data_IF_643368602075
#
_entry.id   IF_643368602075
#
_cell.length_a   1.000
_cell.length_b   1.000
_cell.length_c   1.000
_cell.angle_alpha   90.00
_cell.angle_beta   90.00
_cell.angle_gamma   90.00
#
_symmetry.space_group_name_H-M   'P 1'
#
loop_
_entity.id
_entity.type
_entity.pdbx_description
1 polymer ?
#
# COMPACT_ATOMS: atom_id res chain seq x y z
N UNK A 1 -10.34 5.60 -3.46
CA UNK A 1 -8.65 6.09 -2.95
C UNK A 1 -8.08 5.34 -3.94
N UNK A 2 -7.16 6.17 -4.17
CA UNK A 2 -6.05 5.83 -5.49
C UNK A 2 -5.50 4.65 -5.33
N UNK A 3 -5.37 3.93 -6.50
CA UNK A 3 -5.33 2.74 -6.77
C UNK A 3 -4.24 3.28 -8.27
N UNK A 4 -3.03 2.38 -7.94
CA UNK A 4 -2.35 2.15 -9.04
C UNK A 4 -2.19 1.10 -9.50
N UNK A 5 -1.53 1.10 -11.03
CA UNK A 5 -1.41 -0.17 -11.91
C UNK A 5 -0.50 0.30 -12.46
N UNK A 6 0.77 -0.88 -12.66
CA UNK A 6 1.70 -0.99 -14.05
C UNK A 6 1.39 -2.58 -14.70
N UNK A 7 1.30 -2.29 -16.20
CA UNK A 7 1.39 -3.48 -16.52
C UNK A 7 2.73 -3.18 -17.08
N UNK A 8 3.64 -4.61 -17.19
CA UNK A 8 4.67 -4.74 -17.45
C UNK A 8 5.05 -6.07 -18.35
N UNK A 9 5.41 -5.65 -19.69
CA UNK A 9 5.71 -6.43 -20.84
C UNK A 9 7.35 -7.11 -21.40
N UNK A 10 7.39 -8.07 -21.41
CA UNK A 10 8.85 -8.59 -22.10
C UNK A 10 9.06 -8.62 -23.02
N UNK A 11 9.09 -7.76 -23.71
CA UNK A 11 8.88 -7.16 -25.57
C UNK A 11 10.74 -7.64 -25.97
N UNK A 12 11.19 -8.66 -25.18
CA UNK A 12 12.80 -8.99 -25.49
C UNK A 12 12.46 -10.06 -26.67
N UNK A 13 13.50 -10.06 -27.83
CA UNK A 13 13.26 -11.29 -28.26
C UNK A 13 14.39 -12.53 -28.21
N UNK A 14 15.23 -12.16 -26.62
CA UNK A 14 16.02 -12.97 -26.12
C UNK A 14 15.30 -14.08 -25.14
N UNK A 15 15.24 -15.51 -25.03
CA UNK A 15 14.57 -16.58 -24.64
C UNK A 15 14.80 -16.04 -22.93
N UNK A 16 15.14 -15.34 -22.39
CA UNK A 16 15.36 -14.87 -20.69
C UNK A 16 14.04 -14.44 -20.16
N UNK A 17 14.10 -15.12 -18.93
CA UNK A 17 12.87 -14.50 -17.96
C UNK A 17 13.29 -13.24 -17.18
N UNK A 18 13.02 -11.96 -17.12
CA UNK A 18 13.34 -10.87 -16.95
C UNK A 18 12.35 -10.89 -15.46
N UNK A 19 13.32 -10.18 -14.31
CA UNK A 19 12.29 -9.90 -12.79
C UNK A 19 12.33 -8.56 -12.83
N UNK A 20 10.78 -7.71 -12.59
CA UNK A 20 10.51 -6.47 -12.91
C UNK A 20 10.50 -6.44 -11.20
N UNK A 21 10.86 -5.69 -10.86
CA UNK A 21 10.66 -4.84 -9.55
C UNK A 21 10.55 -3.44 -9.46
N UNK A 22 9.00 -3.28 -8.14
CA UNK A 22 8.98 -2.01 -8.18
C UNK A 22 9.12 -1.69 -6.80
N UNK A 23 9.59 -0.01 -6.22
CA UNK A 23 10.45 -0.19 -5.27
C UNK A 23 9.90 1.41 -5.19
N UNK A 24 10.71 2.06 -3.60
CA UNK A 24 10.25 3.21 -3.60
C UNK A 24 11.20 4.04 -2.96
N UNK A 25 11.61 5.48 -3.29
CA UNK A 25 12.43 6.40 -2.71
C UNK A 25 11.66 7.39 -2.00
N UNK A 26 12.35 8.18 -1.08
CA UNK A 26 11.59 8.99 -0.20
C UNK A 26 12.89 10.07 0.11
N UNK A 27 13.03 11.25 -1.00
CA UNK A 27 13.55 12.05 -1.29
C UNK A 27 13.68 13.01 0.10
N UNK A 28 12.79 12.76 0.95
CA UNK A 28 12.54 13.41 2.36
C UNK A 28 13.17 12.53 3.08
N UNK A 29 13.65 11.65 3.34
CA UNK A 29 14.49 10.55 4.14
C UNK A 29 15.21 9.93 3.80
N UNK A 30 16.64 10.86 3.84
CA UNK A 30 17.94 10.77 3.43
C UNK A 30 18.77 9.66 3.20
N UNK A 31 18.15 9.00 4.56
CA UNK A 31 18.94 8.25 5.23
C UNK A 31 18.35 6.69 5.23
N UNK A 32 17.60 6.60 4.33
CA UNK A 32 16.43 5.12 4.12
C UNK A 32 17.39 4.64 3.45
N UNK A 33 17.34 3.00 3.53
CA UNK A 33 17.51 2.06 2.40
C UNK A 33 16.01 1.71 1.43
N UNK A 34 15.75 2.27 0.40
CA UNK A 34 15.12 1.39 -0.70
C UNK A 34 14.97 -0.21 -0.93
N UNK A 35 13.45 -0.76 -1.01
CA UNK A 35 13.85 -2.10 -1.35
C UNK A 35 13.03 -2.74 -2.12
N UNK A 36 13.35 -4.05 -2.27
CA UNK A 36 12.60 -4.48 -3.33
C UNK A 36 10.93 -4.74 -2.40
N UNK A 37 10.18 -4.66 -3.84
CA UNK A 37 8.43 -4.04 -2.83
C UNK A 37 7.41 -5.05 -3.94
N UNK A 38 7.43 -5.05 -4.92
CA UNK A 38 6.56 -5.61 -5.82
C UNK A 38 7.39 -6.39 -6.96
N UNK A 39 7.69 -7.35 -6.71
CA UNK A 39 8.42 -8.30 -7.50
C UNK A 39 7.64 -9.02 -8.75
N UNK A 40 8.13 -9.09 -9.72
CA UNK A 40 7.12 -10.35 -10.92
C UNK A 40 8.21 -10.74 -11.99
N UNK A 41 7.94 -12.13 -12.43
CA UNK A 41 9.23 -12.61 -13.39
C UNK A 41 8.20 -13.15 -14.43
N UNK A 42 9.02 -12.69 -15.77
CA UNK A 42 7.47 -12.96 -16.67
C UNK A 42 9.13 -13.31 -17.82
N UNK A 43 8.42 -14.54 -18.36
CA UNK A 43 9.49 -15.17 -19.65
C UNK A 43 9.20 -14.06 -20.71
N UNK A 44 9.76 -13.94 -21.93
CA UNK A 44 9.55 -13.13 -23.05
C UNK A 44 8.26 -13.38 -24.26
N UNK A 45 7.76 -12.29 -24.44
CA UNK A 45 6.52 -12.16 -25.04
C UNK A 45 5.27 -12.08 -23.89
N UNK A 46 5.55 -12.12 -22.47
CA UNK A 46 4.56 -12.41 -21.57
C UNK A 46 4.31 -10.75 -21.21
N UNK A 47 3.03 -10.81 -20.48
CA UNK A 47 2.01 -9.81 -19.80
C UNK A 47 2.44 -9.97 -18.39
N UNK A 48 2.15 -9.20 -17.62
CA UNK A 48 2.46 -9.40 -16.00
C UNK A 48 1.79 -7.75 -15.20
N UNK A 49 0.75 -8.09 -14.78
CA UNK A 49 0.17 -6.62 -13.36
C UNK A 49 0.52 -6.58 -12.06
N UNK A 50 1.70 -5.12 -12.12
CA UNK A 50 1.55 -5.10 -10.90
C UNK A 50 0.75 -3.52 -9.92
N UNK A 51 0.16 -3.95 -9.03
CA UNK A 51 -1.22 -3.10 -8.38
C UNK A 51 -0.69 -2.73 -7.14
N UNK A 52 -1.17 -1.59 -6.87
CA UNK A 52 -0.82 -1.46 -5.48
C UNK A 52 -2.19 -0.36 -4.98
N UNK A 53 -2.49 0.33 -3.85
CA UNK A 53 -3.72 1.09 -3.16
C UNK A 53 -2.79 2.11 -2.08
N UNK A 54 -3.29 3.13 -1.63
CA UNK A 54 -2.77 4.28 -0.65
C UNK A 54 -3.43 3.66 0.66
N UNK A 55 -4.49 2.82 0.34
CA UNK A 55 -5.53 2.54 1.62
C UNK A 55 -4.77 2.45 2.98
N UNK A 56 -3.99 1.70 3.24
CA UNK A 56 -3.14 0.97 3.90
C UNK A 56 -1.57 1.22 4.38
N UNK A 57 -0.76 1.68 5.38
CA UNK A 57 0.58 1.83 5.46
C UNK A 57 0.31 0.70 6.28
N UNK A 58 1.84 0.48 6.46
CA UNK A 58 2.55 -0.48 7.49
C UNK A 58 3.69 -0.05 8.07
N UNK A 59 4.13 -0.24 9.57
CA UNK A 59 5.44 0.00 10.05
C UNK A 59 5.95 -1.54 10.34
N UNK A 60 7.59 -1.75 10.23
CA UNK A 60 8.00 -3.04 10.54
C UNK A 60 9.28 -2.91 11.82
N UNK A 61 9.55 -3.50 12.25
CA UNK A 61 10.59 -3.86 13.25
C UNK A 61 11.49 -4.80 12.24
N UNK A 62 12.67 -4.86 11.83
CA UNK A 62 13.23 -5.76 10.74
C UNK A 62 14.90 -6.16 11.38
N UNK A 63 15.22 -7.18 10.65
CA UNK A 63 16.99 -7.34 10.94
C UNK A 63 17.73 -7.16 9.63
N UNK A 64 18.53 -6.34 9.10
CA UNK A 64 19.31 -6.41 8.05
C UNK A 64 20.23 -7.61 8.19
N UNK A 65 20.29 -8.31 7.16
CA UNK A 65 20.75 -9.51 6.79
C UNK A 65 21.84 -8.83 5.35
N UNK A 66 23.11 -9.60 5.31
CA UNK A 66 23.98 -9.68 4.10
C UNK A 66 24.61 -10.28 4.35
N UNK A 67 24.75 -11.22 3.95
CA UNK A 67 26.00 -12.38 3.19
C UNK A 67 26.92 -11.78 2.09
N UNK A 68 28.19 -12.56 2.34
CA UNK A 68 29.36 -11.71 1.75
C UNK A 68 29.20 -11.87 0.24
N UNK A 69 29.15 -10.47 -0.08
CA UNK A 69 29.29 -10.31 -1.74
C UNK A 69 27.97 -10.68 -1.69
N UNK A 70 26.95 -10.69 -1.43
CA UNK A 70 25.39 -10.31 -2.02
C UNK A 70 24.99 -9.11 -1.39
N UNK A 71 23.97 -8.77 -2.20
CA UNK A 71 23.16 -7.47 -1.75
C UNK A 71 22.45 -7.72 -0.10
N UNK A 72 22.18 -6.87 0.53
CA UNK A 72 21.70 -7.23 2.15
C UNK A 72 20.12 -6.96 1.52
N UNK A 73 19.63 -8.23 2.77
CA UNK A 73 18.20 -8.25 2.52
C UNK A 73 17.73 -7.97 4.51
N UNK A 74 16.13 -7.04 4.38
CA UNK A 74 15.59 -7.05 5.44
C UNK A 74 14.41 -8.21 5.63
N UNK A 75 14.81 -8.31 7.46
CA UNK A 75 13.37 -9.34 7.27
C UNK A 75 12.80 -8.52 8.38
N UNK A 76 11.49 -9.01 8.66
CA UNK A 76 10.61 -8.26 8.96
C UNK A 76 10.57 -9.28 10.26
N UNK A 77 10.92 -8.73 11.65
CA UNK A 77 10.72 -9.52 12.67
C UNK A 77 9.45 -8.93 13.24
N UNK A 78 8.36 -7.81 13.14
CA UNK A 78 7.24 -7.40 13.29
C UNK A 78 6.93 -6.58 11.98
N UNK A 79 5.59 -6.91 11.60
CA UNK A 79 4.91 -6.18 10.49
C UNK A 79 3.44 -5.65 11.11
N UNK A 80 3.41 -4.78 11.19
CA UNK A 80 2.03 -4.03 11.93
C UNK A 80 1.12 -2.65 10.78
N UNK A 81 -0.25 -2.73 10.85
CA UNK A 81 -0.75 -1.99 10.09
C UNK A 81 -0.96 -0.08 11.09
N UNK A 82 -0.32 0.94 10.02
CA UNK A 82 -0.57 2.04 10.65
C UNK A 82 -1.31 2.43 9.73
N UNK A 83 -1.89 4.03 10.50
CA UNK A 83 -2.04 5.30 9.61
C UNK A 83 -0.96 6.33 10.01
N UNK A 84 -1.55 7.12 8.66
CA UNK A 84 -0.77 8.13 8.40
C UNK A 84 -0.71 9.70 9.93
N UNK A 85 0.28 10.16 10.07
CA UNK A 85 -0.13 11.20 11.49
C UNK A 85 0.18 9.89 12.44
N UNK A 86 0.76 8.92 13.29
CA UNK A 86 0.90 7.91 13.79
C UNK A 86 2.70 8.19 14.63
N UNK A 87 2.63 7.81 15.65
CA UNK A 87 3.93 8.03 16.31
C UNK A 87 3.97 6.34 17.09
N UNK A 88 5.10 5.56 16.52
CA UNK A 88 5.33 4.21 17.33
C UNK A 88 6.84 4.54 17.91
N UNK A 89 7.01 3.65 18.37
CA UNK A 89 8.19 3.06 19.56
C UNK A 89 8.18 1.38 19.69
N UNK A 90 9.81 1.25 19.87
CA UNK A 90 10.53 -0.29 19.67
C UNK A 90 10.88 -0.03 21.74
N UNK A 91 10.67 -1.33 21.89
CA UNK A 91 10.73 -1.20 23.23
C UNK A 91 11.47 -2.70 23.50
N UNK A 92 12.19 -2.84 24.35
CA UNK A 92 12.74 -4.28 25.09
C UNK A 92 11.74 -4.75 25.26
N UNK A 93 11.72 -5.97 25.48
CA UNK A 93 10.76 -7.11 25.84
C UNK A 93 11.27 -7.46 27.34
N UNK A 94 11.28 -7.37 28.26
CA UNK A 94 11.75 -8.05 29.27
C UNK A 94 11.71 -9.47 30.00
N UNK A 95 10.76 -10.45 28.56
CA UNK A 95 10.29 -11.76 28.82
C UNK A 95 11.34 -12.22 28.28
N UNK A 96 11.95 -11.89 26.89
CA UNK A 96 12.36 -12.79 25.89
C UNK A 96 13.52 -12.11 25.53
N UNK A 97 14.06 -10.41 25.87
CA UNK A 97 15.17 -9.71 25.66
C UNK A 97 15.08 -9.56 24.24
N UNK A 98 13.91 -9.93 23.44
CA UNK A 98 13.72 -9.36 22.27
C UNK A 98 12.91 -7.91 22.19
N UNK A 99 13.20 -7.04 21.24
CA UNK A 99 12.43 -5.64 20.60
C UNK A 99 11.21 -6.05 20.27
N UNK A 100 10.22 -4.85 20.76
CA UNK A 100 8.99 -4.90 20.09
C UNK A 100 8.59 -3.81 19.66
N UNK A 101 7.51 -3.72 18.80
CA UNK A 101 6.82 -2.53 17.53
C UNK A 101 5.93 -2.31 18.42
N UNK A 102 5.79 -1.28 19.24
CA UNK A 102 4.40 -1.03 19.63
C UNK A 102 3.50 0.37 19.67
N UNK A 103 2.46 0.88 19.15
CA UNK A 103 1.80 2.25 18.83
C UNK A 103 2.29 3.11 20.25
N UNK A 104 2.49 4.17 19.85
CA UNK A 104 2.91 5.50 21.20
C UNK A 104 1.29 6.22 21.39
N UNK A 105 0.84 5.49 21.83
CA UNK A 105 -0.52 6.70 22.14
C UNK A 105 -0.49 8.39 22.24
N UNK A 106 0.32 8.13 23.19
CA UNK A 106 0.52 9.72 23.92
C UNK A 106 1.02 11.41 23.08
N UNK A 107 1.73 11.03 21.99
CA UNK A 107 2.12 11.78 21.42
C UNK A 107 0.97 12.64 20.69
N UNK A 108 0.56 13.65 20.47
CA UNK A 108 -0.49 14.51 19.99
C UNK A 108 -0.67 14.19 18.87
N UNK A 109 -1.54 13.69 18.32
CA UNK A 109 -1.74 12.50 16.72
C UNK A 109 -1.37 14.13 15.97
N UNK A 110 -0.62 14.01 14.87
CA UNK A 110 -0.05 15.00 14.13
C UNK A 110 -1.06 15.09 12.88
N UNK A 111 -2.65 15.74 13.00
CA UNK A 111 -3.57 15.90 12.30
C UNK A 111 -3.16 16.26 11.08
N UNK A 112 -3.27 15.72 9.95
CA UNK A 112 -2.96 16.00 8.23
C UNK A 112 -1.44 15.55 8.38
N UNK A 113 -0.61 14.95 9.02
CA UNK A 113 0.48 15.01 8.59
C UNK A 113 1.00 13.55 7.54
N UNK A 114 1.31 14.02 6.66
CA UNK A 114 1.94 12.35 5.97
C UNK A 114 2.98 12.06 6.64
N UNK A 115 3.45 11.75 7.54
CA UNK A 115 4.24 11.03 8.76
C UNK A 115 3.90 10.22 8.98
N UNK A 116 5.00 9.00 9.86
CA UNK A 116 4.98 7.87 10.43
C UNK A 116 6.85 8.23 11.01
N UNK A 117 5.93 8.06 12.38
CA UNK A 117 7.55 7.88 13.20
C UNK A 117 7.53 7.21 13.99
N UNK A 118 8.86 6.70 14.14
CA UNK A 118 9.23 5.36 14.76
C UNK A 118 10.13 5.90 15.65
N UNK A 119 10.08 5.61 17.50
CA UNK A 119 11.38 6.10 18.21
C UNK A 119 11.91 4.73 18.80
N UNK A 120 13.10 4.79 18.62
CA UNK A 120 13.75 3.56 19.64
C UNK A 120 13.61 4.06 20.92
N UNK A 121 12.90 3.31 22.17
CA UNK A 121 13.11 3.81 23.41
C UNK A 121 13.99 2.30 23.56
N UNK A 122 14.27 1.03 22.87
CA UNK A 122 14.95 0.11 23.19
C UNK A 122 16.37 0.56 23.94
N UNK A 123 17.10 -0.62 24.70
CA UNK A 123 18.61 -0.39 24.94
C UNK A 123 19.48 -0.99 24.03
N UNK A 124 19.36 -0.82 22.27
CA UNK A 124 19.83 -1.16 21.29
C UNK A 124 19.46 -0.76 20.02
N UNK A 125 21.07 -0.52 19.20
CA UNK A 125 19.95 -0.08 17.79
C UNK A 125 18.92 -1.37 17.75
N UNK A 126 18.73 -0.60 16.16
CA UNK A 126 17.15 -1.56 15.74
C UNK A 126 17.30 -1.13 14.33
N UNK A 127 16.87 -2.17 13.36
CA UNK A 127 16.54 -1.97 11.66
C UNK A 127 14.56 -1.57 11.80
N UNK A 128 14.21 -0.84 11.42
CA UNK A 128 12.68 0.23 11.44
C UNK A 128 12.11 0.30 9.76
N UNK A 129 11.41 0.64 9.76
CA UNK A 129 10.96 0.71 8.30
C UNK A 129 9.17 1.49 8.24
N UNK A 130 8.92 1.53 7.17
CA UNK A 130 7.89 1.48 6.54
C UNK A 130 7.39 1.06 5.37
N UNK A 131 5.94 0.69 5.11
CA UNK A 131 5.72 0.06 3.73
C UNK A 131 3.92 0.71 3.30
N UNK A 132 3.64 -0.11 2.43
CA UNK A 132 2.33 -0.09 2.36
C UNK A 132 1.70 -1.07 1.50
N UNK A 133 0.75 -1.23 0.88
CA UNK A 133 0.34 -2.08 0.40
C UNK A 133 1.40 -3.91 -0.05
N UNK A 134 1.07 -4.95 0.41
CA UNK A 134 2.28 -5.61 -0.33
C UNK A 134 3.32 -5.89 0.69
N UNK A 135 3.31 -5.17 1.19
CA UNK A 135 4.81 -5.46 2.05
C UNK A 135 5.78 -4.05 2.48
N UNK A 136 6.80 -4.25 2.96
CA UNK A 136 7.69 -2.94 3.46
C UNK A 136 8.59 -2.45 2.24
N UNK A 137 8.50 -1.24 2.13
CA UNK A 137 9.02 -0.49 1.20
C UNK A 137 10.41 0.43 0.99
N UNK A 138 10.55 0.72 2.43
CA UNK A 138 11.62 1.72 2.79
C UNK A 138 12.01 1.72 4.42
N UNK A 139 13.77 1.33 4.89
CA UNK A 139 13.87 0.94 5.66
C UNK A 139 15.01 1.82 6.60
N UNK A 140 14.88 2.26 7.83
CA UNK A 140 15.73 3.13 8.23
C UNK A 140 17.12 2.27 8.93
N UNK A 141 18.36 2.17 9.16
CA UNK A 141 19.24 0.90 9.26
C UNK A 141 19.63 1.45 10.62
N UNK A 142 20.01 1.10 11.68
CA UNK A 142 20.81 1.32 12.74
C UNK A 142 20.20 2.33 13.76
N UNK A 143 19.07 2.48 13.56
CA UNK A 143 18.47 3.77 14.55
C UNK A 143 18.48 3.67 15.99
N UNK A 144 19.80 4.24 16.49
CA UNK A 144 20.25 4.58 17.69
C UNK A 144 19.12 4.14 18.94
N UNK A 145 19.31 4.34 20.16
CA UNK A 145 18.73 4.27 21.39
C UNK A 145 18.36 5.80 21.09
N UNK A 146 17.51 5.66 21.67
CA UNK A 146 16.81 7.48 22.03
C UNK A 146 16.18 8.17 20.92
N UNK A 147 16.40 7.68 20.01
CA UNK A 147 17.23 8.16 18.17
C UNK A 147 15.19 7.96 17.86
N UNK A 148 14.97 8.73 17.12
CA UNK A 148 13.30 9.16 15.80
C UNK A 148 13.80 8.91 14.58
N UNK A 149 13.47 7.46 14.28
CA UNK A 149 12.90 7.58 12.21
C UNK A 149 11.90 8.45 12.17
N UNK A 150 11.92 9.59 11.20
CA UNK A 150 10.61 10.10 10.61
C UNK A 150 10.66 9.43 9.00
N UNK A 151 9.73 9.29 9.02
CA UNK A 151 9.15 8.88 7.67
C UNK A 151 8.09 9.80 7.14
N UNK A 152 8.48 10.88 6.23
CA UNK A 152 7.49 11.97 5.18
C UNK A 152 7.06 11.38 4.26
N UNK A 153 5.72 10.55 3.92
CA UNK A 153 5.13 9.52 2.78
C UNK A 153 4.88 10.64 1.85
N UNK A 154 6.14 10.78 0.68
CA UNK A 154 5.84 11.32 -0.29
C UNK A 154 6.76 10.46 -1.51
N UNK A 155 6.52 9.08 -1.94
CA UNK A 155 7.24 8.56 -2.39
C UNK A 155 7.30 8.69 -3.94
N UNK A 156 8.32 8.39 -4.11
CA UNK A 156 8.68 8.22 -5.58
C UNK A 156 8.65 6.99 -6.45
N UNK A 157 7.86 6.60 -7.17
CA UNK A 157 7.68 4.85 -7.85
C UNK A 157 8.80 4.93 -8.31
N UNK A 158 9.60 3.85 -8.53
CA UNK A 158 10.12 3.59 -9.46
C UNK A 158 10.12 2.04 -10.26
N UNK A 159 10.59 1.50 -11.21
CA UNK A 159 10.42 0.19 -11.76
C UNK A 159 12.14 -0.07 -12.19
N UNK A 160 12.48 -1.01 -11.56
CA UNK A 160 13.82 -1.86 -12.37
C UNK A 160 13.87 -3.33 -13.00
N UNK A 161 14.37 -3.81 -13.63
CA UNK A 161 14.37 -4.83 -14.77
C UNK A 161 15.91 -5.70 -14.66
N UNK A 162 15.68 -6.36 -14.30
CA UNK A 162 17.24 -7.60 -13.39
C UNK A 162 17.17 -9.12 -13.68
N UNK A 163 18.05 -9.84 -14.75
CA UNK A 163 18.33 -10.72 -14.95
C UNK A 163 18.23 -12.21 -13.88
N UNK A 164 18.40 -11.84 -12.78
CA UNK A 164 18.44 -12.35 -11.49
C UNK A 164 16.87 -12.18 -10.99
N UNK A 165 16.51 -13.16 -9.88
CA UNK A 165 15.51 -13.20 -9.20
C UNK A 165 16.05 -12.35 -8.36
N UNK A 166 14.97 -11.61 -7.76
CA UNK A 166 15.41 -10.63 -6.57
C UNK A 166 14.49 -11.24 -5.31
N UNK A 167 14.54 -11.30 -4.21
CA UNK A 167 14.11 -11.46 -3.25
C UNK A 167 13.25 -10.15 -2.42
N UNK A 168 12.01 -10.59 -2.06
CA UNK A 168 11.10 -9.18 -1.30
C UNK A 168 12.63 -8.74 -0.33
N UNK A 169 12.14 -7.21 0.02
CA UNK A 169 12.87 -6.45 0.82
C UNK A 169 14.34 -6.50 0.31
N UNK A 170 14.68 -6.84 -0.28
CA UNK A 170 16.23 -6.76 -0.69
C UNK A 170 16.73 -5.27 -0.95
N UNK A 171 17.80 -4.95 -0.53
CA UNK A 171 18.03 -3.57 -0.95
C UNK A 171 18.02 -3.19 -2.31
N UNK A 172 17.54 -2.08 -2.67
CA UNK A 172 17.83 -1.72 -4.38
C UNK A 172 19.69 -0.93 -4.21
N UNK A 173 20.22 -1.77 -5.62
CA UNK A 173 21.47 -1.31 -6.24
C UNK A 173 21.43 -0.62 -7.40
N UNK A 174 21.42 0.66 -7.51
CA UNK A 174 21.06 0.55 -9.03
C UNK A 174 22.17 0.41 -10.04
N UNK A 175 23.60 -0.08 -9.63
CA UNK A 175 24.39 -0.49 -10.32
C UNK A 175 24.21 -2.27 -10.93
N UNK A 176 22.97 -3.18 -10.67
CA UNK A 176 22.89 -4.55 -10.35
C UNK A 176 21.73 -4.44 -11.53
N UNK A 177 20.79 -3.47 -11.82
CA UNK A 177 19.88 -3.34 -12.51
C UNK A 177 20.24 -3.22 -14.08
N UNK A 178 19.31 -3.61 -15.53
CA UNK A 178 20.21 -3.56 -16.22
C UNK A 178 19.31 -2.52 -17.21
N UNK A 179 17.85 -1.83 -16.23
CA UNK A 179 17.76 -0.51 -16.63
C UNK A 179 17.03 -0.10 -15.37
N UNK A 180 16.28 1.17 -15.05
CA UNK A 180 15.47 1.98 -14.40
C UNK A 180 14.97 2.65 -14.68
N UNK A 181 13.57 2.86 -14.30
CA UNK A 181 12.92 4.20 -14.77
C UNK A 181 12.35 4.79 -13.64
N UNK A 182 12.05 6.22 -13.26
CA UNK A 182 11.35 6.90 -12.74
C UNK A 182 9.78 6.47 -13.40
N UNK A 183 8.53 6.41 -12.42
CA UNK A 183 7.05 6.08 -12.97
C UNK A 183 6.52 7.17 -12.29
N UNK A 184 5.49 8.19 -13.15
CA UNK A 184 4.95 9.23 -12.43
C UNK A 184 3.78 8.87 -12.57
N UNK A 185 2.50 9.09 -12.52
CA UNK A 185 1.13 9.29 -12.82
C UNK A 185 0.50 10.48 -12.73
N UNK A 186 0.26 10.89 -14.26
CA UNK A 186 0.29 12.48 -14.39
C UNK A 186 -1.05 12.42 -13.45
N UNK A 187 -2.43 11.36 -13.96
CA UNK A 187 -3.18 11.58 -13.33
C UNK A 187 -3.58 10.23 -12.30
N UNK A 188 -4.98 10.77 -11.29
CA UNK A 188 -5.47 9.15 -11.48
C UNK A 188 -6.34 8.89 -12.42
N UNK A 189 -6.58 7.31 -11.99
CA UNK A 189 -7.16 6.61 -13.43
C UNK A 189 -5.81 6.14 -14.69
N UNK A 190 -4.69 6.86 -14.88
CA UNK A 190 -3.79 6.34 -15.91
C UNK A 190 -3.05 5.17 -15.16
N UNK A 191 -2.93 4.16 -16.28
CA UNK A 191 -2.00 3.19 -16.18
C UNK A 191 -0.56 3.13 -16.67
N UNK A 192 0.56 3.24 -16.03
CA UNK A 192 1.39 2.91 -16.63
C UNK A 192 1.80 1.75 -17.35
N UNK A 193 2.56 1.23 -18.95
CA UNK A 193 2.69 0.37 -19.46
C UNK A 193 4.36 0.10 -19.49
N UNK A 194 4.97 -0.85 -19.36
CA UNK A 194 6.62 -0.63 -18.74
C UNK A 194 6.75 -1.59 -19.97
N UNK A 195 7.70 -1.58 -21.07
CA UNK A 195 7.95 -2.67 -21.68
C UNK A 195 9.13 -2.93 -21.80
N UNK A 196 9.96 -3.73 -20.80
CA UNK A 196 11.50 -4.29 -21.78
C UNK A 196 12.00 -4.63 -23.03
N UNK A 197 12.78 -3.81 -23.44
CA UNK A 197 12.73 -4.18 -24.96
C UNK A 197 14.26 -4.20 -25.05
N UNK A 198 14.98 -5.32 -26.19
CA UNK A 198 16.43 -5.33 -26.27
C UNK A 198 16.71 -4.72 -27.66
N UNK A 199 17.87 -4.00 -27.31
CA UNK A 199 18.24 -2.40 -28.05
C UNK A 199 19.94 -1.91 -27.85
N UNK A 200 20.63 -2.07 -28.98
CA UNK A 200 22.09 -2.05 -28.87
C UNK A 200 22.79 -2.98 -27.94
N UNK A 201 22.58 -4.14 -27.60
CA UNK A 201 22.80 -4.87 -27.09
C UNK A 201 22.70 -4.84 -25.52
N UNK A 202 21.23 -4.28 -25.24
CA UNK A 202 21.01 -4.36 -24.08
C UNK A 202 19.96 -4.12 -23.58
N UNK A 203 18.95 -4.61 -22.57
CA UNK A 203 17.81 -4.14 -22.30
C UNK A 203 17.60 -2.90 -21.59
N UNK A 204 16.48 -2.31 -22.66
CA UNK A 204 15.90 -1.26 -22.03
C UNK A 204 14.62 -0.99 -21.46
N UNK A 205 14.22 -0.18 -20.40
CA UNK A 205 12.52 0.22 -20.14
C UNK A 205 12.44 1.27 -20.60
N UNK A 206 10.87 1.07 -22.17
CA UNK A 206 10.08 2.16 -22.40
C UNK A 206 8.97 1.78 -21.16
N UNK A 207 8.33 3.46 -20.83
CA UNK A 207 7.77 3.53 -20.13
C UNK A 207 6.35 4.43 -20.90
N UNK A 208 4.87 3.79 -21.09
CA UNK A 208 4.31 4.65 -22.01
C UNK A 208 3.28 5.09 -21.19
N UNK A 209 1.81 5.75 -21.11
CA UNK A 209 0.86 5.93 -19.80
C UNK A 209 -0.43 5.66 -20.99
N UNK A 210 -1.41 4.98 -20.30
CA UNK A 210 -2.66 4.78 -21.24
C UNK A 210 -3.67 5.30 -19.86
N UNK A 211 -5.02 5.50 -20.42
CA UNK A 211 -5.94 5.97 -19.59
C UNK A 211 -6.80 4.51 -19.54
N UNK A 212 -6.66 3.85 -18.21
CA UNK A 212 -7.23 2.29 -17.57
C UNK A 212 -9.03 3.03 -18.35
N UNK A 213 -9.56 2.17 -19.20
CA UNK A 213 -10.30 1.92 -19.59
C UNK A 213 -10.95 1.00 -18.78
N UNK A 214 -12.08 1.81 -17.72
CA UNK A 214 -12.66 0.87 -16.86
C UNK A 214 -13.36 -0.51 -17.86
N UNK A 215 -13.77 -1.82 -17.14
CA UNK A 215 -14.15 -2.80 -17.88
C UNK A 215 -15.54 -2.53 -17.99
N UNK A 216 -16.04 -2.62 -19.14
CA UNK A 216 -17.59 -2.46 -19.72
C UNK A 216 -18.19 -2.90 -18.93
N UNK A 217 -18.45 -3.81 -18.04
CA UNK A 217 -19.19 -4.47 -16.55
C UNK A 217 -19.13 -3.41 -15.60
N UNK A 218 -18.45 -2.06 -15.26
CA UNK A 218 -18.58 -1.76 -14.35
C UNK A 218 -19.63 -0.10 -14.72
N UNK A 219 -19.25 0.01 -15.75
CA UNK A 219 -20.24 1.15 -16.34
C UNK A 219 -21.49 0.63 -16.92
N UNK A 220 -22.20 -0.52 -17.29
CA UNK A 220 -23.23 -1.11 -16.89
C UNK A 220 -24.27 -0.90 -16.21
N UNK A 221 -23.10 -2.01 -15.02
CA UNK A 221 -23.30 -1.60 -13.55
C UNK A 221 -23.84 -0.21 -12.70
N UNK A 222 -23.01 0.66 -12.82
CA UNK A 222 -23.48 2.40 -12.52
C UNK A 222 -24.60 2.55 -13.03
N UNK A 223 -24.69 2.61 -14.35
CA UNK A 223 -26.19 2.64 -15.07
C UNK A 223 -27.37 1.83 -14.93
N UNK A 224 -26.59 0.77 -14.05
CA UNK A 224 -28.17 0.08 -13.86
C UNK A 224 -28.66 0.38 -12.79
N UNK A 225 -27.63 0.73 -11.43
CA UNK A 225 -28.11 1.55 -10.00
C UNK A 225 -28.56 2.76 -10.29
N UNK A 226 -27.91 3.69 -11.40
CA UNK A 226 -28.79 4.88 -11.43
C UNK A 226 -29.97 4.86 -12.12
N UNK A 227 -30.36 4.12 -13.24
CA UNK A 227 -31.67 3.65 -13.39
C UNK A 227 -32.82 3.29 -12.60
N UNK A 228 -32.10 2.09 -11.31
CA UNK A 228 -32.83 1.70 -10.43
C UNK A 228 -32.93 3.01 -9.85
N UNK A 229 -32.42 3.64 -9.24
CA UNK A 229 -32.45 4.61 -8.07
C UNK A 229 -33.72 5.34 -8.82
N UNK A 230 -33.66 6.08 -10.09
CA UNK A 230 -34.74 6.54 -10.95
C UNK A 230 -35.98 5.59 -10.73
N UNK A 231 -36.25 4.40 -10.79
CA UNK A 231 -37.34 3.55 -10.61
C UNK A 231 -38.00 3.70 -9.59
N UNK A 232 -37.41 3.72 -8.30
CA UNK A 232 -37.48 3.36 -6.79
C UNK A 232 -38.29 4.89 -6.35
N UNK A 233 -37.53 6.10 -7.04
CA UNK A 233 -38.20 7.68 -6.54
C UNK A 233 -39.32 7.98 -7.55
N UNK A 234 -39.79 6.84 -8.13
CA UNK A 234 -41.15 7.42 -9.16
C UNK A 234 -42.48 6.29 -8.52
N UNK A 235 -42.89 6.49 -7.11
CA UNK A 235 -44.18 6.20 -7.36
C UNK A 235 -44.97 6.78 -6.81
N UNK A 236 -45.95 7.46 -7.33
CA UNK A 236 -47.39 9.02 -6.85
C UNK A 236 -47.63 8.36 -5.82
N UNK A 237 -47.53 9.19 -4.72
CA UNK A 237 -48.98 8.81 -4.00
C UNK A 237 -50.28 9.10 -4.32
N UNK A 238 -50.67 7.75 -4.18
CA UNK A 238 -52.10 7.20 -4.33
C UNK A 238 -52.59 6.83 -3.35
N UNK A 239 -53.43 7.83 -2.75
CA UNK A 239 -54.62 7.27 -1.24
C UNK A 239 -55.45 6.15 -1.51
N UNK A 240 -55.29 5.29 -0.54
CA UNK A 240 -56.97 4.70 -0.38
C UNK A 240 -56.91 3.83 0.52
N UNK A 241 -58.46 5.05 1.18
CA UNK A 241 -59.09 4.86 2.48
C UNK A 241 -59.95 3.37 2.66
N UNK A 242 -59.55 2.49 3.29
CA UNK A 242 -61.12 2.18 3.99
C UNK A 242 -61.29 0.44 4.39
N UNK A 243 -61.35 -0.23 5.09
CA UNK A 243 -61.99 -0.97 5.74
C UNK A 243 -61.86 -2.03 6.63
N UNK A 244 -61.51 -1.58 7.51
CA UNK A 244 -62.11 -2.78 8.90
C UNK A 244 -62.55 -2.46 10.29
N UNK A 245 -64.00 -2.54 10.06
CA UNK A 245 -64.81 -2.59 11.26
C UNK A 245 -64.28 -4.04 12.23
N UNK A 246 -63.42 -3.46 13.21
CA UNK A 246 -64.12 -4.58 14.70
C UNK A 246 -64.47 -4.28 15.31
N UNK A 247 -65.74 -4.19 16.53
CA UNK A 247 -66.02 -3.98 17.84
C UNK A 247 -65.18 -4.52 18.62
N UNK A 248 -64.52 -3.24 19.80
CA UNK A 248 -63.79 -4.17 21.25
C UNK A 248 -64.23 -2.66 22.09
N UNK A 249 -64.90 -3.37 22.87
CA UNK A 249 -65.51 -2.59 24.10
C UNK A 249 -64.91 -2.52 25.26
N UNK A 250 -64.46 -1.26 25.61
CA UNK A 250 -63.74 -1.23 26.97
C UNK A 250 -64.08 -1.28 28.25
N UNK A 251 -63.11 -2.02 29.06
CA UNK A 251 -63.19 -1.37 31.04
C UNK A 251 -61.93 -0.34 31.28
N UNK A 252 -63.25 0.50 31.80
CA UNK A 252 -62.64 1.97 32.57
C UNK A 252 -61.47 1.37 34.11
N UNK A 253 -61.15 2.44 34.84
CA UNK A 253 -60.04 2.50 35.27
C UNK A 253 -60.27 2.39 36.99
N UNK A 254 -59.26 2.48 37.06
CA UNK A 254 -58.85 2.23 38.86
C UNK A 254 -57.78 3.59 39.49
N UNK A 255 -57.80 4.55 40.04
CA UNK A 255 -57.38 5.67 40.44
C UNK A 255 -55.71 5.35 41.03
N UNK A 256 -54.87 5.85 40.78
CA UNK A 256 -53.63 6.43 41.94
C UNK A 256 -53.89 7.33 42.35
N UNK A 257 -54.25 7.59 43.70
CA UNK A 257 -53.68 8.78 44.62
C UNK A 257 -52.63 9.05 45.03
N UNK A 258 -51.89 10.34 45.24
CA UNK A 258 -50.65 11.35 45.84
C UNK A 258 -51.24 11.00 47.37
N UNK A 259 -49.84 10.89 47.68
CA UNK A 259 -49.32 11.31 48.98
C UNK A 259 -48.03 11.00 49.00
#
# INVERSE_FOLDING_TARGET
MPQYSIDVINDTDIEEVLTFCVYQKMPATPFSDSVSWLITSIPSGEVSTLSWSLDKYLVALAEYRQKKGKMGTYVNKQLVTASLGTSWQIRDNIEDDSQLLLPLPDVVQLTNSNIIKIINNSSRPTDCGIGMWGGTTIFERNLRPESTAVFKIEPEYWIGVFETEMPQNQMIDDSIALDLKKIQFPNLGFNAVVTAIYEDDKIMLKVNYTRRKLPFLIKYLWNLAMAAFKTIFILPFVTTCNCFKSKFTPPFPEKVNVD
#
